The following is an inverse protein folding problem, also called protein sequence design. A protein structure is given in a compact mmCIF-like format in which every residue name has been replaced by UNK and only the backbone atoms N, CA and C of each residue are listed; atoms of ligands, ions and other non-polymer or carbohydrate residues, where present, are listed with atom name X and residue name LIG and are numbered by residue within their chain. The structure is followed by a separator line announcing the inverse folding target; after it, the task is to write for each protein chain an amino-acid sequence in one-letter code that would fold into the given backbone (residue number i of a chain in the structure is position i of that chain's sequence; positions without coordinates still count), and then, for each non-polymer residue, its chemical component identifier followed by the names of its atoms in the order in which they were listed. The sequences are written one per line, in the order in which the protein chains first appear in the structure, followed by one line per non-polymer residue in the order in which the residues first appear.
data_IF_456914450949
#
_entry.id   IF_456914450949
#
_cell.length_a   1.000
_cell.length_b   1.000
_cell.length_c   1.000
_cell.angle_alpha   90.00
_cell.angle_beta   90.00
_cell.angle_gamma   90.00
#
_symmetry.space_group_name_H-M   'P 1'
#
loop_
_entity.id
_entity.type
_entity.pdbx_description
1 polymer ?
#
# COMPACT_ATOMS: atom_id res chain seq x y z
N UNK A 1 -7.84 -36.39 -10.48
CA UNK A 1 -6.85 -35.60 -10.06
C UNK A 1 -6.95 -34.79 -9.34
N UNK A 2 -5.86 -34.31 -8.29
CA UNK A 2 -5.58 -32.76 -7.39
C UNK A 2 -5.05 -31.94 -7.92
N UNK A 3 -5.19 -30.81 -7.24
CA UNK A 3 -4.59 -29.61 -7.76
C UNK A 3 -3.22 -29.59 -6.90
N UNK A 4 -2.00 -29.75 -6.94
CA UNK A 4 -0.82 -30.09 -6.18
C UNK A 4 -0.63 -28.68 -5.42
N UNK A 5 -1.18 -27.42 -5.63
CA UNK A 5 -1.07 -26.57 -4.42
C UNK A 5 -2.23 -26.18 -3.54
N UNK A 6 -3.61 -26.55 -4.15
CA UNK A 6 -4.25 -26.11 -2.95
C UNK A 6 -5.33 -27.19 -2.41
N UNK A 7 -4.68 -29.02 -2.94
CA UNK A 7 -5.29 -30.38 -2.88
C UNK A 7 -7.03 -30.21 -3.01
N UNK A 8 -7.70 -29.57 -3.80
CA UNK A 8 -8.71 -29.40 -4.56
C UNK A 8 -8.83 -30.65 -5.79
N UNK A 9 -10.03 -31.13 -5.78
CA UNK A 9 -10.16 -31.93 -7.06
C UNK A 9 -10.46 -31.32 -8.37
N UNK A 10 -10.00 -31.57 -9.71
CA UNK A 10 -10.19 -31.23 -10.83
C UNK A 10 -10.79 -31.20 -10.71
N UNK A 11 -11.93 -30.10 -11.65
CA UNK A 11 -13.00 -29.95 -12.17
C UNK A 11 -12.87 -29.30 -13.54
N UNK A 12 -12.95 -30.43 -14.53
CA UNK A 12 -12.89 -29.92 -16.02
C UNK A 12 -11.75 -30.14 -16.61
N UNK A 13 -11.23 -29.79 -17.79
CA UNK A 13 -9.69 -29.64 -18.44
C UNK A 13 -9.28 -28.66 -18.69
N UNK A 14 -9.81 -27.54 -18.07
CA UNK A 14 -9.10 -26.39 -17.63
C UNK A 14 -7.01 -26.76 -17.48
N UNK A 15 -6.36 -25.59 -18.12
CA UNK A 15 -5.12 -25.61 -17.83
C UNK A 15 -4.77 -24.77 -16.31
N UNK A 16 -5.38 -24.61 -15.83
CA UNK A 16 -5.36 -23.62 -14.40
C UNK A 16 -6.21 -24.02 -13.69
N UNK A 17 -6.24 -24.08 -12.08
CA UNK A 17 -7.33 -24.65 -11.27
C UNK A 17 -8.60 -23.53 -10.84
N UNK A 18 -9.13 -23.44 -10.58
CA UNK A 18 -9.80 -22.66 -10.56
C UNK A 18 -10.07 -21.65 -9.32
N UNK A 19 -9.65 -22.63 -8.57
CA UNK A 19 -9.79 -22.43 -6.91
C UNK A 19 -8.62 -21.39 -6.60
N UNK A 20 -7.29 -21.77 -7.23
CA UNK A 20 -5.86 -21.04 -6.75
C UNK A 20 -5.23 -20.71 -7.48
N UNK A 21 -5.87 -20.87 -9.08
CA UNK A 21 -4.82 -20.20 -10.05
C UNK A 21 -3.73 -21.02 -11.00
N UNK A 22 -3.58 -21.83 -10.05
CA UNK A 22 -2.72 -22.38 -10.15
C UNK A 22 -2.12 -23.49 -11.71
N UNK A 23 -1.49 -23.10 -12.70
CA UNK A 23 -1.48 -23.79 -13.96
C UNK A 23 -0.94 -25.53 -13.04
N UNK A 24 -2.13 -26.56 -13.67
CA UNK A 24 -1.90 -28.34 -14.00
C UNK A 24 -0.46 -28.11 -14.65
N UNK A 25 0.44 -28.95 -14.46
CA UNK A 25 1.25 -29.81 -14.68
C UNK A 25 1.15 -31.08 -15.15
N UNK A 26 1.36 -30.81 -16.77
CA UNK A 26 0.85 -31.99 -17.64
C UNK A 26 2.06 -32.59 -17.49
N UNK A 27 2.23 -34.32 -17.28
CA UNK A 27 3.47 -35.21 -17.23
C UNK A 27 3.55 -35.23 -18.98
N UNK A 28 4.77 -34.91 -19.38
CA UNK A 28 5.17 -34.92 -20.77
C UNK A 28 5.27 -36.22 -20.89
N UNK A 29 4.38 -36.82 -21.53
CA UNK A 29 4.81 -38.22 -22.15
C UNK A 29 5.97 -37.79 -23.27
N UNK A 30 7.06 -38.39 -22.90
CA UNK A 30 8.07 -38.42 -24.35
C UNK A 30 7.23 -39.01 -25.21
N UNK A 31 7.68 -38.10 -26.37
CA UNK A 31 7.44 -38.32 -27.94
C UNK A 31 9.05 -37.78 -28.23
N UNK A 32 9.74 -38.91 -28.66
CA UNK A 32 11.14 -38.88 -29.33
C UNK A 32 10.91 -38.35 -30.53
N UNK A 33 11.14 -37.27 -31.36
CA UNK A 33 11.37 -36.95 -32.99
C UNK A 33 12.63 -35.85 -33.03
N UNK A 34 13.57 -36.06 -33.48
CA UNK A 34 14.58 -35.66 -34.36
C UNK A 34 13.99 -35.04 -35.17
N UNK A 35 14.58 -33.40 -35.18
CA UNK A 35 14.91 -32.83 -36.61
C UNK A 35 16.38 -31.72 -36.26
N UNK A 36 17.23 -32.03 -36.90
CA UNK A 36 18.25 -30.66 -36.92
C UNK A 36 18.34 -29.93 -38.24
N UNK A 37 18.55 -28.94 -37.23
CA UNK A 37 18.84 -27.51 -38.67
C UNK A 37 20.26 -26.61 -38.35
N UNK A 38 20.71 -26.83 -39.13
CA UNK A 38 22.10 -26.52 -38.95
C UNK A 38 22.44 -24.89 -39.50
N UNK A 39 23.01 -24.11 -39.26
CA UNK A 39 23.52 -23.11 -40.15
C UNK A 39 24.13 -21.92 -39.01
N UNK A 40 25.31 -22.22 -39.41
CA UNK A 40 26.58 -20.94 -39.43
C UNK A 40 26.76 -19.64 -38.74
N UNK A 41 27.40 -19.53 -38.34
CA UNK A 41 28.81 -19.16 -38.03
C UNK A 41 28.80 -17.52 -37.68
N UNK A 42 30.17 -17.17 -36.83
CA UNK A 42 31.17 -15.74 -37.30
C UNK A 42 31.45 -15.54 -35.68
N UNK A 43 31.99 -15.84 -35.31
CA UNK A 43 33.98 -15.61 -35.35
C UNK A 43 33.34 -14.31 -34.36
N UNK A 44 34.06 -13.67 -33.34
CA UNK A 44 35.47 -13.57 -32.67
C UNK A 44 35.06 -13.17 -31.58
N UNK A 45 36.24 -13.73 -30.50
CA UNK A 45 37.60 -13.22 -30.42
C UNK A 45 37.58 -12.33 -28.88
N UNK A 46 38.33 -13.47 -27.66
CA UNK A 46 39.34 -12.45 -26.71
C UNK A 46 38.85 -11.77 -25.48
N UNK A 47 38.67 -12.50 -24.39
CA UNK A 47 40.17 -12.54 -22.93
C UNK A 47 39.29 -12.38 -22.05
N UNK A 48 39.42 -14.05 -21.32
CA UNK A 48 39.13 -14.29 -19.94
C UNK A 48 40.72 -13.62 -19.29
N UNK A 49 40.59 -12.65 -17.97
CA UNK A 49 41.22 -13.13 -17.07
C UNK A 49 40.29 -13.57 -15.50
N UNK A 50 40.55 -14.74 -14.66
CA UNK A 50 40.48 -15.25 -13.20
C UNK A 50 39.20 -15.47 -12.71
N UNK A 51 39.32 -16.45 -12.71
CA UNK A 51 37.95 -17.16 -11.41
C UNK A 51 38.77 -16.96 -10.05
N UNK A 52 37.95 -16.34 -9.12
CA UNK A 52 38.02 -16.54 -7.89
C UNK A 52 37.01 -17.63 -7.30
N UNK A 53 37.44 -18.74 -6.53
CA UNK A 53 36.20 -19.65 -6.07
C UNK A 53 35.78 -19.07 -4.90
N UNK A 54 34.19 -18.48 -5.70
CA UNK A 54 33.61 -18.04 -4.52
C UNK A 54 33.04 -19.55 -3.62
N UNK A 55 33.25 -19.25 -2.04
CA UNK A 55 32.89 -19.92 -1.14
C UNK A 55 31.42 -20.54 -1.22
N UNK A 56 31.19 -21.65 -1.60
CA UNK A 56 29.87 -22.01 -1.56
C UNK A 56 29.53 -22.06 -0.03
N UNK A 57 28.60 -21.07 0.43
CA UNK A 57 27.81 -21.31 1.38
C UNK A 57 26.64 -21.91 1.43
N UNK A 58 25.83 -22.91 2.18
CA UNK A 58 25.14 -23.98 1.73
C UNK A 58 23.42 -22.91 1.46
N UNK A 59 23.06 -23.38 0.36
CA UNK A 59 22.17 -23.18 0.09
C UNK A 59 20.55 -24.02 0.23
N UNK A 60 20.80 -24.61 1.20
CA UNK A 60 19.56 -25.00 1.53
C UNK A 60 18.56 -24.46 2.79
N UNK A 61 19.40 -24.03 3.58
CA UNK A 61 18.75 -22.70 4.93
C UNK A 61 17.76 -21.61 4.49
N UNK A 62 18.23 -21.01 3.40
CA UNK A 62 17.27 -19.86 2.60
C UNK A 62 15.77 -20.25 2.52
N UNK A 63 15.58 -21.43 1.89
CA UNK A 63 14.27 -21.62 1.03
C UNK A 63 12.80 -21.53 1.98
N UNK A 64 13.16 -21.99 3.55
CA UNK A 64 11.86 -22.08 4.39
C UNK A 64 11.47 -20.75 5.10
N UNK A 65 12.70 -19.97 5.27
CA UNK A 65 12.10 -18.76 6.04
C UNK A 65 11.35 -18.07 5.04
N UNK A 66 11.99 -17.49 3.50
CA UNK A 66 11.48 -16.93 2.70
C UNK A 66 9.79 -16.69 2.14
N UNK A 67 9.49 -18.31 2.10
CA UNK A 67 8.30 -18.80 2.67
C UNK A 67 7.06 -18.08 2.91
N UNK A 68 7.87 -18.48 4.60
CA UNK A 68 7.24 -18.48 5.45
C UNK A 68 6.88 -16.60 5.62
N UNK A 69 7.92 -16.11 5.33
CA UNK A 69 7.72 -14.61 5.72
C UNK A 69 6.76 -14.22 4.66
N UNK A 70 6.73 -14.69 3.39
CA UNK A 70 6.50 -14.30 2.27
C UNK A 70 4.37 -14.49 2.48
N UNK A 71 4.41 -15.47 3.18
CA UNK A 71 3.02 -16.10 3.91
C UNK A 71 2.36 -15.20 4.93
N UNK A 72 3.27 -14.80 5.90
CA UNK A 72 2.62 -13.69 6.92
C UNK A 72 2.91 -12.82 6.14
N UNK A 73 3.86 -12.16 5.15
CA UNK A 73 3.12 -10.60 4.33
C UNK A 73 1.92 -10.45 4.14
N UNK A 74 1.33 -11.74 3.16
CA UNK A 74 0.05 -11.85 2.50
C UNK A 74 -1.10 -12.06 3.70
N UNK A 75 -0.93 -12.33 4.82
CA UNK A 75 -1.84 -12.36 5.91
C UNK A 75 -1.88 -10.74 6.17
N UNK A 76 -0.72 -10.35 6.94
CA UNK A 76 -0.61 -8.98 6.89
C UNK A 76 -1.75 -7.54 5.76
N UNK A 77 -1.44 -7.93 4.50
CA UNK A 77 -1.33 -7.29 3.47
C UNK A 77 -3.35 -7.35 3.08
N UNK A 78 -4.11 -8.40 3.71
CA UNK A 78 -5.24 -9.09 3.43
C UNK A 78 -5.93 -9.29 2.08
N UNK A 79 -6.52 -7.79 2.04
CA UNK A 79 -6.96 -7.96 0.05
C UNK A 79 -5.96 -6.92 -1.11
N UNK A 80 -5.82 -7.26 -1.52
CA UNK A 80 -5.14 -6.96 -3.18
C UNK A 80 -4.13 -7.41 -3.23
N UNK A 81 -3.52 -8.87 -2.39
CA UNK A 81 -1.94 -9.19 -2.29
C UNK A 81 -1.53 -9.58 -3.46
N UNK A 82 -2.16 -9.62 -4.71
CA UNK A 82 -1.41 -9.77 -6.18
C UNK A 82 -0.87 -8.34 -6.09
N UNK A 83 -1.40 -7.22 -5.88
CA UNK A 83 -0.96 -5.92 -6.56
C UNK A 83 0.24 -5.91 -5.53
N UNK A 84 0.49 -5.70 -4.54
CA UNK A 84 1.27 -5.40 -3.76
C UNK A 84 2.20 -6.47 -3.59
N UNK A 85 2.33 -7.63 -4.19
CA UNK A 85 3.64 -8.49 -4.27
C UNK A 85 4.27 -7.96 -5.82
N UNK A 86 3.64 -7.85 -6.58
CA UNK A 86 3.96 -7.25 -7.36
C UNK A 86 4.74 -5.67 -7.64
N UNK A 87 4.13 -4.73 -6.44
CA UNK A 87 4.65 -3.38 -6.56
C UNK A 87 5.91 -3.61 -5.17
N UNK A 88 5.73 -4.01 -4.71
CA UNK A 88 7.17 -4.79 -3.52
C UNK A 88 8.25 -5.38 -4.03
N UNK A 89 7.87 -6.46 -5.39
CA UNK A 89 9.04 -6.95 -6.20
C UNK A 89 9.51 -5.94 -7.40
N UNK A 90 8.41 -4.55 -7.32
CA UNK A 90 9.37 -3.68 -8.06
C UNK A 90 10.24 -3.05 -7.50
N UNK A 91 9.46 -2.55 -5.99
CA UNK A 91 10.25 -1.80 -5.44
C UNK A 91 11.93 -2.48 -5.09
N UNK A 92 12.39 -3.92 -4.82
CA UNK A 92 13.17 -4.66 -4.49
C UNK A 92 14.16 -4.85 -5.73
N UNK A 93 13.76 -4.07 -6.85
CA UNK A 93 14.51 -4.03 -8.31
C UNK A 93 15.17 -2.47 -8.20
N UNK A 94 14.70 -1.94 -7.09
CA UNK A 94 14.51 0.00 -7.21
C UNK A 94 14.19 0.44 -8.20
N UNK A 95 13.01 -0.10 -8.62
CA UNK A 95 11.67 0.75 -9.56
C UNK A 95 11.12 1.02 -8.50
N UNK A 96 10.17 2.75 -9.18
CA UNK A 96 9.52 2.95 -8.51
C UNK A 96 7.77 2.68 -8.65
N UNK A 97 7.07 2.51 -7.64
CA UNK A 97 5.90 2.25 -7.62
C UNK A 97 5.06 2.90 -7.10
N UNK A 98 3.86 3.52 -8.26
CA UNK A 98 3.31 4.45 -7.86
C UNK A 98 1.55 3.93 -7.07
N UNK A 99 0.97 4.40 -6.11
CA UNK A 99 0.02 4.16 -6.26
C UNK A 99 -1.68 5.24 -6.16
N UNK A 100 -2.12 4.70 -7.48
CA UNK A 100 -3.35 5.61 -7.98
C UNK A 100 -4.53 6.17 -6.72
N UNK A 101 -4.73 4.86 -6.03
CA UNK A 101 -5.78 4.98 -4.65
C UNK A 101 -5.58 5.58 -3.76
N UNK A 102 -4.11 6.02 -3.02
CA UNK A 102 -3.44 6.99 -2.52
C UNK A 102 -3.51 8.09 -2.88
N UNK A 103 -3.42 8.21 -4.07
CA UNK A 103 -3.25 9.48 -5.00
C UNK A 103 -4.68 10.34 -4.91
N UNK A 104 -5.86 9.98 -4.86
CA UNK A 104 -7.39 9.98 -4.37
C UNK A 104 -8.19 10.38 -3.38
N UNK A 105 -7.33 9.12 -2.37
CA UNK A 105 -8.20 9.23 -1.12
C UNK A 105 -7.48 8.88 -0.25
N UNK A 106 -5.78 9.89 -0.21
CA UNK A 106 -4.44 9.54 0.59
C UNK A 106 -5.20 9.70 2.55
N UNK A 107 -5.58 10.53 3.05
CA UNK A 107 -5.92 10.56 4.58
C UNK A 107 -6.88 9.42 5.32
N UNK A 108 -8.22 8.87 4.20
CA UNK A 108 -8.30 7.94 4.62
C UNK A 108 -7.88 6.46 3.85
N UNK A 109 -6.94 6.46 2.64
CA UNK A 109 -6.53 5.23 2.40
C UNK A 109 -5.21 4.73 3.40
N UNK A 110 -4.37 6.06 4.23
CA UNK A 110 -3.47 5.31 4.86
C UNK A 110 -4.07 5.32 6.71
N UNK A 111 -5.41 5.74 6.51
CA UNK A 111 -5.71 5.57 7.83
C UNK A 111 -6.62 3.51 7.81
N UNK A 112 -7.14 3.90 6.66
CA UNK A 112 -7.62 2.30 6.19
C UNK A 112 -6.50 1.50 6.15
N UNK A 113 -5.19 1.75 5.41
CA UNK A 113 -4.25 0.49 5.68
C UNK A 113 -3.09 0.28 6.90
N UNK A 114 -3.96 1.32 8.03
CA UNK A 114 -3.10 1.19 9.59
C UNK A 114 -1.82 2.08 9.54
N UNK A 115 -1.54 2.67 8.77
CA UNK A 115 -0.33 3.69 8.30
C UNK A 115 -0.40 5.01 9.27
N UNK A 116 -0.47 4.70 10.49
CA UNK A 116 -0.58 5.92 11.52
C UNK A 116 0.38 7.19 11.24
N UNK A 117 1.68 6.90 11.73
CA UNK A 117 2.76 7.43 11.68
C UNK A 117 3.26 7.63 10.59
N UNK A 118 2.76 7.25 9.33
CA UNK A 118 2.82 8.15 7.77
C UNK A 118 1.96 9.11 7.97
N UNK A 119 0.45 8.62 8.17
CA UNK A 119 -0.64 9.70 8.29
C UNK A 119 -0.21 11.38 8.88
N UNK A 120 0.62 10.82 10.06
CA UNK A 120 0.51 11.95 11.22
C UNK A 120 1.34 12.91 10.13
N UNK A 121 2.80 11.99 9.26
CA UNK A 121 3.52 13.19 8.68
C UNK A 121 3.08 14.01 7.75
N UNK A 122 2.30 13.71 7.06
CA UNK A 122 2.16 13.80 5.79
C UNK A 122 0.35 14.47 5.53
N UNK A 123 -0.31 13.50 5.97
CA UNK A 123 -1.88 14.30 6.48
C UNK A 123 -2.24 15.31 7.55
N UNK A 124 -2.06 14.86 8.80
CA UNK A 124 -1.79 15.66 9.96
C UNK A 124 -2.03 17.31 9.53
N UNK A 125 -1.02 18.17 9.01
CA UNK A 125 -0.76 19.19 9.21
C UNK A 125 -1.58 20.15 7.85
N UNK A 126 -2.04 19.60 6.74
CA UNK A 126 -2.54 19.39 6.11
C UNK A 126 -4.12 19.54 6.89
N UNK A 127 -4.57 18.57 7.18
CA UNK A 127 -5.92 18.24 8.23
C UNK A 127 -6.32 19.68 9.41
N UNK A 128 -5.10 19.87 9.87
CA UNK A 128 -5.06 21.02 10.63
C UNK A 128 -5.22 22.59 9.84
N UNK A 129 -4.87 22.76 8.52
CA UNK A 129 -5.40 23.88 8.10
C UNK A 129 -6.16 23.99 7.40
N UNK A 130 -6.93 22.91 7.07
CA UNK A 130 -7.96 22.28 6.42
C UNK A 130 -9.00 23.19 7.73
N UNK A 131 -8.88 22.50 8.57
CA UNK A 131 -10.05 22.59 9.57
C UNK A 131 -9.50 24.28 10.49
N UNK A 132 -8.56 24.40 10.59
CA UNK A 132 -8.54 26.01 10.85
C UNK A 132 -9.29 27.06 10.11
N UNK A 133 -8.74 26.69 8.21
CA UNK A 133 -9.74 27.61 7.22
C UNK A 133 -11.03 27.40 7.49
N UNK A 134 -11.84 26.23 7.54
CA UNK A 134 -13.07 27.01 7.96
C UNK A 134 -13.46 27.23 9.14
N UNK A 135 -12.85 26.73 10.45
CA UNK A 135 -13.25 27.47 11.81
C UNK A 135 -13.19 29.12 11.64
N UNK A 136 -11.91 29.57 10.59
CA UNK A 136 -11.35 31.27 10.38
C UNK A 136 -12.91 31.57 9.57
N UNK A 137 -13.73 30.91 8.65
CA UNK A 137 -14.81 31.07 7.68
C UNK A 137 -15.91 31.15 8.52
N UNK A 138 -16.16 30.09 9.20
CA UNK A 138 -17.84 30.29 10.42
C UNK A 138 -17.56 31.64 11.40
N UNK A 139 -16.47 31.69 11.99
CA UNK A 139 -16.24 33.07 12.61
C UNK A 139 -16.81 33.99 12.02
N UNK A 140 -16.04 34.39 10.86
CA UNK A 140 -16.26 35.87 9.86
C UNK A 140 -17.05 35.92 9.48
N UNK A 141 -18.52 34.76 8.91
CA UNK A 141 -19.98 34.66 8.73
C UNK A 141 -20.50 35.17 10.17
N UNK A 142 -20.20 34.45 11.32
CA UNK A 142 -21.41 34.70 12.41
C UNK A 142 -20.91 36.38 13.08
N UNK A 143 -19.53 36.60 12.58
CA UNK A 143 -19.15 38.21 13.00
C UNK A 143 -19.37 39.12 12.38
N UNK A 144 -19.82 38.83 10.64
CA UNK A 144 -19.70 39.67 9.49
C UNK A 144 -18.21 40.45 9.00
N UNK A 145 -17.49 40.32 9.88
CA UNK A 145 -16.27 40.29 9.48
C UNK A 145 -16.03 39.74 7.89
N UNK A 146 -15.66 40.60 7.30
CA UNK A 146 -15.35 40.39 5.78
C UNK A 146 -13.79 40.37 5.75
N UNK A 147 -13.32 40.94 6.33
CA UNK A 147 -11.37 40.91 6.56
C UNK A 147 -11.08 39.38 6.54
N UNK A 148 -12.00 38.65 8.27
CA UNK A 148 -11.64 37.53 8.12
C UNK A 148 -12.04 36.74 7.14
N UNK A 149 -13.07 36.58 6.62
CA UNK A 149 -13.47 35.88 5.83
C UNK A 149 -12.65 35.70 4.64
N UNK A 150 -11.93 36.82 4.22
CA UNK A 150 -11.02 37.30 2.82
C UNK A 150 -10.18 36.22 3.21
N UNK A 151 -9.42 36.68 4.80
CA UNK A 151 -8.29 35.85 5.21
C UNK A 151 -8.46 34.05 5.38
N UNK A 152 -9.37 33.55 5.49
CA UNK A 152 -9.85 32.48 5.63
C UNK A 152 -9.94 31.81 4.25
N UNK A 153 -10.42 32.34 3.37
CA UNK A 153 -10.49 32.31 2.00
C UNK A 153 -9.15 32.02 1.09
N UNK A 154 -8.52 33.21 1.45
CA UNK A 154 -6.65 32.83 0.88
C UNK A 154 -6.48 31.86 1.63
N UNK A 155 -6.50 31.64 2.88
CA UNK A 155 -5.49 30.25 3.53
C UNK A 155 -6.06 28.97 3.44
N UNK A 156 -7.42 28.73 2.65
CA UNK A 156 -8.04 28.26 2.08
C UNK A 156 -7.76 27.54 0.62
N UNK A 157 -7.54 28.43 -0.14
CA UNK A 157 -7.05 28.77 -1.18
C UNK A 157 -5.81 28.14 -1.47
N UNK A 158 -4.71 28.70 -0.20
CA UNK A 158 -3.78 28.14 0.12
C UNK A 158 -3.17 26.25 0.19
N UNK A 159 -3.86 26.24 1.30
CA UNK A 159 -4.31 24.76 1.82
C UNK A 159 -4.62 23.58 0.57
N UNK A 160 -4.93 24.28 -0.61
CA UNK A 160 -5.43 23.31 -1.53
C UNK A 160 -4.29 22.75 -2.54
N UNK A 161 -3.75 23.72 -2.89
CA UNK A 161 -2.30 22.90 -4.02
C UNK A 161 -1.14 22.21 -3.10
N UNK A 162 -1.08 22.62 -1.55
CA UNK A 162 -0.65 22.04 -0.48
C UNK A 162 -1.31 19.99 -0.51
N UNK A 163 -2.40 20.43 -0.43
CA UNK A 163 -2.79 18.73 -0.41
C UNK A 163 -2.69 17.95 -1.36
N UNK A 164 -2.99 18.90 -2.74
CA UNK A 164 -2.39 18.15 -3.76
C UNK A 164 -0.53 17.34 -4.08
N UNK A 165 -0.26 18.01 -3.44
CA UNK A 165 1.30 17.84 -3.41
C UNK A 165 1.76 16.54 -2.40
N UNK A 166 0.81 17.05 -1.37
CA UNK A 166 0.68 15.92 -0.13
C UNK A 166 0.33 14.64 -1.25
N UNK A 167 -0.75 14.58 -1.27
CA UNK A 167 -1.55 13.25 -1.96
C UNK A 167 -0.63 12.91 -3.64
N UNK A 168 0.03 13.54 -3.93
CA UNK A 168 0.80 12.82 -4.82
C UNK A 168 2.44 12.20 -4.42
N UNK A 169 3.08 12.89 -2.89
CA UNK A 169 3.83 12.33 -2.60
C UNK A 169 3.61 11.14 -1.80
N UNK A 170 1.93 11.20 -1.15
CA UNK A 170 1.70 9.61 -0.37
C UNK A 170 1.88 8.77 -1.59
N UNK A 171 0.81 9.05 -2.78
CA UNK A 171 0.74 8.18 -3.76
C UNK A 171 2.58 7.47 -4.44
N UNK A 172 3.08 8.36 -4.86
CA UNK A 172 4.39 7.78 -4.93
C UNK A 172 5.27 7.09 -4.11
N UNK A 173 5.15 7.66 -3.12
CA UNK A 173 5.96 6.51 -1.56
C UNK A 173 5.10 5.56 -0.93
N UNK A 174 3.86 5.65 -0.97
CA UNK A 174 3.06 4.88 -0.22
C UNK A 174 3.24 3.33 -0.44
N UNK A 175 3.79 2.44 -1.55
CA UNK A 175 3.88 1.26 -1.82
C UNK A 175 5.11 0.94 -0.97
N UNK A 176 6.45 1.74 -0.88
CA UNK A 176 7.62 1.62 0.10
C UNK A 176 7.47 1.73 1.01
N UNK A 177 6.82 2.59 1.88
CA UNK A 177 6.29 2.75 3.16
C UNK A 177 5.57 1.80 4.00
N UNK A 178 4.79 1.36 3.16
CA UNK A 178 3.83 0.13 3.73
C UNK A 178 4.39 -0.62 3.43
N UNK A 179 5.41 -1.61 2.55
CA UNK A 179 6.56 -2.42 2.41
C UNK A 179 7.45 -2.50 3.55
N UNK A 180 7.70 -1.20 4.21
CA UNK A 180 8.84 -0.77 5.03
C UNK A 180 8.23 -0.85 6.52
N UNK A 181 7.16 -0.79 6.43
CA UNK A 181 5.92 -0.69 7.63
C UNK A 181 5.88 -2.58 7.78
N UNK A 182 5.55 -2.73 7.38
CA UNK A 182 4.94 -4.42 7.05
C UNK A 182 6.44 -5.47 7.85
N UNK A 183 7.80 -5.10 7.38
CA UNK A 183 9.02 -5.49 7.39
C UNK A 183 9.00 -5.12 8.66
N UNK A 184 9.24 -3.68 9.56
CA UNK A 184 8.88 -3.32 10.64
C UNK A 184 8.58 -4.37 11.79
N UNK A 185 7.02 -4.56 11.53
CA UNK A 185 5.72 -4.80 12.30
C UNK A 185 6.49 -6.56 12.17
N UNK A 186 6.88 -7.46 11.41
CA UNK A 186 6.97 -8.94 11.47
C UNK A 186 8.11 -9.34 12.29
N UNK A 187 9.60 -7.92 11.94
CA UNK A 187 10.42 -8.22 12.71
C UNK A 187 10.08 -7.95 14.47
N UNK A 188 9.20 -7.15 14.42
CA UNK A 188 8.84 -6.46 16.18
C UNK A 188 8.28 -8.11 16.47
N UNK A 189 7.27 -8.45 15.68
CA UNK A 189 6.39 -9.53 15.78
C UNK A 189 7.29 -11.34 16.51
N UNK A 190 8.13 -11.21 15.77
CA UNK A 190 8.68 -12.73 15.27
C UNK A 190 7.89 -13.52 14.36
N UNK A 191 8.65 -14.42 13.59
CA UNK A 191 7.81 -15.35 12.32
C UNK A 191 6.66 -16.05 13.37
N UNK A 192 7.96 -16.95 14.17
CA UNK A 192 6.15 -17.34 15.49
C UNK A 192 5.31 -17.11 15.93
N UNK A 193 4.90 -15.65 15.79
CA UNK A 193 3.68 -14.81 16.69
C UNK A 193 2.30 -15.69 15.77
N UNK A 194 1.42 -15.63 16.56
CA UNK A 194 0.09 -16.43 16.24
C UNK A 194 -0.35 -15.63 14.63
N UNK A 195 -1.41 -16.44 14.12
CA UNK A 195 -1.74 -15.63 13.02
C UNK A 195 -3.15 -14.51 13.17
N UNK A 196 -3.43 -14.60 14.31
CA UNK A 196 -4.22 -13.64 14.93
C UNK A 196 -3.59 -12.40 14.85
N UNK A 197 -2.21 -11.74 14.92
CA UNK A 197 -1.58 -11.06 15.35
C UNK A 197 -1.34 -10.10 13.61
N UNK A 198 -1.05 -11.14 12.69
CA UNK A 198 -0.93 -10.75 11.30
C UNK A 198 -2.52 -10.26 10.88
N UNK A 199 -3.04 -10.91 11.47
CA UNK A 199 -4.95 -10.11 11.08
C UNK A 199 -5.33 -9.24 11.43
N UNK A 200 -4.85 -8.94 12.59
CA UNK A 200 -4.65 -7.44 13.18
C UNK A 200 -4.28 -6.17 12.75
N UNK A 201 -3.21 -6.53 11.98
CA UNK A 201 -2.41 -5.20 10.92
C UNK A 201 -3.38 -5.25 9.92
N UNK A 202 -4.21 -6.15 9.23
CA UNK A 202 -5.20 -5.93 8.64
C UNK A 202 -5.50 -4.63 7.97
N UNK A 203 -6.16 -4.06 6.55
CA UNK A 203 -7.11 -2.91 6.16
C UNK A 203 -8.22 -2.93 7.06
N UNK A 204 -8.67 -1.69 8.04
CA UNK A 204 -9.66 -1.63 8.43
C UNK A 204 -10.27 -0.85 8.21
N UNK A 205 -11.50 -0.39 8.35
CA UNK A 205 -12.93 0.50 7.70
C UNK A 205 -12.83 1.25 9.40
N UNK A 206 -12.83 0.44 10.06
CA UNK A 206 -12.41 1.50 11.77
C UNK A 206 -11.90 3.04 11.53
N UNK A 207 -10.98 3.34 11.30
CA UNK A 207 -10.08 4.52 11.30
C UNK A 207 -10.48 5.49 10.60
N UNK A 208 -10.66 4.75 9.11
CA UNK A 208 -11.41 6.30 8.17
C UNK A 208 -12.62 6.44 9.11
N UNK A 209 -14.23 5.75 9.29
CA UNK A 209 -15.16 6.10 10.18
C UNK A 209 -14.89 6.78 10.93
N UNK A 210 -14.11 6.74 11.87
CA UNK A 210 -13.66 7.34 13.12
C UNK A 210 -13.16 8.66 12.81
N UNK A 211 -12.16 8.68 11.75
CA UNK A 211 -11.71 10.19 11.23
C UNK A 211 -12.98 11.07 10.63
N UNK A 212 -13.56 10.16 9.60
CA UNK A 212 -14.85 10.85 9.53
C UNK A 212 -15.46 11.55 10.33
N UNK A 213 -15.89 10.79 11.27
CA UNK A 213 -17.23 11.01 12.42
C UNK A 213 -16.14 11.82 12.97
N UNK A 214 -15.43 12.17 13.60
CA UNK A 214 -14.82 13.61 14.80
C UNK A 214 -14.73 15.12 13.15
N UNK A 215 -14.46 14.86 12.16
CA UNK A 215 -14.33 15.40 11.19
C UNK A 215 -15.35 16.11 10.80
N UNK A 216 -16.86 15.35 10.62
CA UNK A 216 -18.75 15.42 11.34
C UNK A 216 -18.45 16.24 12.39
N UNK A 217 -18.57 16.00 13.79
CA UNK A 217 -18.64 16.38 14.55
C UNK A 217 -17.80 17.82 14.70
N UNK A 218 -16.17 17.58 15.10
CA UNK A 218 -16.13 19.11 14.84
C UNK A 218 -16.79 20.42 13.78
N UNK A 219 -17.06 19.82 12.80
CA UNK A 219 -17.58 21.27 11.80
C UNK A 219 -19.07 21.44 12.71
N UNK A 220 -19.82 20.50 12.87
CA UNK A 220 -20.96 20.66 13.48
C UNK A 220 -20.82 21.60 14.92
N UNK A 221 -20.34 21.02 15.86
CA UNK A 221 -19.87 21.81 16.97
C UNK A 221 -19.62 22.84 16.84
N UNK A 222 -18.94 23.26 15.87
CA UNK A 222 -17.88 24.81 15.40
C UNK A 222 -19.33 25.48 14.91
N UNK A 223 -19.82 25.40 14.00
CA UNK A 223 -21.28 25.70 13.44
C UNK A 223 -22.14 26.13 14.31
N UNK A 224 -22.49 25.34 15.59
CA UNK A 224 -23.05 25.73 16.61
C UNK A 224 -22.86 26.86 17.43
N UNK A 225 -21.31 26.51 17.96
CA UNK A 225 -21.08 27.51 18.96
C UNK A 225 -20.93 28.85 18.19
N UNK A 226 -20.53 29.11 17.02
CA UNK A 226 -20.62 30.45 16.25
C UNK A 226 -21.86 30.74 15.80
N UNK A 227 -23.09 30.19 15.56
CA UNK A 227 -24.24 30.55 16.09
C UNK A 227 -24.90 30.62 17.40
N UNK A 228 -23.90 30.54 18.50
CA UNK A 228 -24.69 30.70 19.94
C UNK A 228 -24.03 31.93 20.26
N UNK A 229 -22.90 32.11 19.97
CA UNK A 229 -21.93 33.19 20.60
C UNK A 229 -22.39 34.28 19.94
N UNK A 230 -21.94 34.25 18.52
CA UNK A 230 -22.64 35.68 17.47
C UNK A 230 -23.67 36.12 17.57
N UNK A 231 -24.46 34.49 16.89
CA UNK A 231 -25.61 34.78 16.28
C UNK A 231 -27.67 34.69 17.60
N UNK A 232 -26.89 34.14 18.77
CA UNK A 232 -28.08 33.69 19.60
C UNK A 232 -27.94 35.04 20.66
N UNK A 233 -27.60 36.16 20.67
CA UNK A 233 -27.76 37.49 21.50
C UNK A 233 -28.70 38.76 20.52
N UNK A 234 -29.41 37.78 19.81
CA UNK A 234 -30.52 38.89 18.89
C UNK A 234 -31.45 38.08 19.32
#
# INVERSE_FOLDING_TARGET
MFCQSCGKERVGDGAFCPQCGSRYSVPQEEAAGSVQQEGAASAASATNPAVHPASAAPAAAQGTGTVQREKIMRLCIGTNTDYYSKAFAKIDRGESSFNLTALFISPLFLLYRQQFDYWKKMCLPWVILFMLSNTLTQIGFATFDFSLMSFAQILGVAVFPYGLVMAFLVAKNFNRKYKESLETFIAEKGESADESVWKARQPSMKHPLIFIAIVVIYNSVTSWLCGKLFLGGL
#
